data_IF_061478644497
#
_entry.id   IF_061478644497
#
_cell.length_a   1.000
_cell.length_b   1.000
_cell.length_c   1.000
_cell.angle_alpha   90.00
_cell.angle_beta   90.00
_cell.angle_gamma   90.00
#
_symmetry.space_group_name_H-M   'P 1'
#
loop_
_entity.id
_entity.type
_entity.pdbx_description
1 polymer ?
#
# COMPACT_ATOMS: atom_id res chain seq x y z
N UNK A 1 -4.33 -19.52 -17.70
CA UNK A 1 -5.02 -18.56 -18.64
C UNK A 1 -6.22 -18.29 -18.38
N UNK A 2 -6.85 -18.90 -17.57
CA UNK A 2 -8.44 -18.66 -16.85
C UNK A 2 -8.50 -17.14 -16.16
N UNK A 3 -7.12 -17.01 -15.70
CA UNK A 3 -7.15 -15.85 -14.65
C UNK A 3 -6.67 -14.56 -15.68
N UNK A 4 -6.32 -14.99 -17.02
CA UNK A 4 -5.27 -13.81 -17.80
C UNK A 4 -7.13 -13.65 -18.77
N UNK A 5 -7.83 -14.66 -18.66
CA UNK A 5 -9.42 -13.80 -19.59
C UNK A 5 -10.10 -13.39 -18.27
N UNK A 6 -10.02 -13.28 -17.55
CA UNK A 6 -10.95 -12.98 -16.32
C UNK A 6 -10.42 -11.16 -16.23
N UNK A 7 -8.84 -11.51 -16.31
CA UNK A 7 -8.06 -10.20 -15.55
C UNK A 7 -8.11 -9.02 -17.18
N UNK A 8 -8.06 -10.04 -18.16
CA UNK A 8 -8.25 -9.28 -20.01
C UNK A 8 -6.94 -8.45 -20.31
N UNK A 9 -6.34 -8.32 -21.09
CA UNK A 9 -5.21 -7.74 -21.72
C UNK A 9 -4.87 -6.68 -20.57
N UNK A 10 -3.42 -6.59 -20.37
CA UNK A 10 -2.82 -5.49 -19.44
C UNK A 10 -3.53 -5.53 -17.94
N UNK A 11 -4.35 -6.53 -17.62
CA UNK A 11 -5.69 -6.05 -16.41
C UNK A 11 -6.94 -5.32 -16.51
N UNK A 12 -7.07 -4.69 -18.01
CA UNK A 12 -8.59 -3.96 -18.58
C UNK A 12 -9.52 -4.25 -17.49
N UNK A 13 -9.57 -5.78 -17.35
CA UNK A 13 -10.60 -5.72 -16.42
C UNK A 13 -11.32 -5.56 -14.77
N UNK A 14 -9.83 -5.88 -14.34
CA UNK A 14 -9.37 -5.37 -13.49
C UNK A 14 -9.68 -4.04 -12.78
N UNK A 15 -9.24 -3.11 -13.53
CA UNK A 15 -9.95 -2.03 -13.46
C UNK A 15 -11.08 -1.68 -13.44
N UNK A 16 -12.09 -1.71 -12.70
CA UNK A 16 -14.05 -1.25 -12.67
C UNK A 16 -13.72 -0.08 -13.21
N UNK A 17 -14.44 -0.53 -14.66
CA UNK A 17 -14.37 0.48 -15.61
C UNK A 17 -16.07 1.42 -15.19
N UNK A 18 -16.63 2.60 -14.25
CA UNK A 18 -17.64 2.58 -14.05
C UNK A 18 -17.51 4.18 -13.14
N UNK A 19 -18.50 5.15 -13.05
CA UNK A 19 -18.51 5.94 -11.98
C UNK A 19 -19.25 5.55 -10.48
N UNK A 20 -19.50 4.44 -10.43
CA UNK A 20 -19.86 3.56 -9.14
C UNK A 20 -19.53 3.70 -8.32
N UNK A 21 -19.70 3.82 -7.03
CA UNK A 21 -18.87 3.69 -5.70
C UNK A 21 -18.23 2.77 -4.99
N UNK A 22 -18.61 1.36 -5.87
CA UNK A 22 -17.57 0.43 -5.78
C UNK A 22 -16.44 -0.22 -6.45
N UNK A 23 -16.65 0.75 -7.76
CA UNK A 23 -15.65 0.43 -8.55
C UNK A 23 -14.47 2.13 -8.35
N UNK A 24 -15.31 2.48 -7.84
CA UNK A 24 -13.89 3.78 -7.12
C UNK A 24 -13.10 3.41 -5.85
N UNK A 25 -13.79 2.65 -4.71
CA UNK A 25 -12.96 2.16 -3.92
C UNK A 25 -11.98 1.01 -4.41
N UNK A 26 -12.36 -0.06 -5.33
CA UNK A 26 -11.83 -1.26 -5.85
C UNK A 26 -10.17 -0.32 -6.59
N UNK A 27 -10.49 0.87 -7.44
CA UNK A 27 -9.17 1.31 -8.07
C UNK A 27 -8.70 2.17 -7.14
N UNK A 28 -9.10 2.57 -5.43
CA UNK A 28 -8.13 3.21 -5.15
C UNK A 28 -7.34 1.94 -4.43
N UNK A 29 -7.85 0.83 -3.66
CA UNK A 29 -7.09 -0.20 -3.34
C UNK A 29 -6.44 -0.50 -4.01
N UNK A 30 -6.87 -0.73 -5.21
CA UNK A 30 -5.99 -1.28 -6.72
C UNK A 30 -4.13 -0.30 -6.76
N UNK A 31 -4.68 1.11 -6.60
CA UNK A 31 -3.48 2.26 -7.10
C UNK A 31 -2.66 1.88 -5.57
N UNK A 32 -3.23 2.07 -4.29
CA UNK A 32 -2.41 1.75 -2.98
C UNK A 32 -1.54 0.06 -3.46
N UNK A 33 -2.04 -1.09 -3.56
CA UNK A 33 -1.32 -1.84 -3.79
C UNK A 33 -0.04 -1.75 -4.93
N UNK A 34 -0.71 -0.88 -5.91
CA UNK A 34 0.80 -0.40 -6.90
C UNK A 34 1.53 0.04 -6.67
N UNK A 35 1.22 1.06 -5.88
CA UNK A 35 2.23 1.98 -5.28
C UNK A 35 3.15 1.39 -4.00
N UNK A 36 2.75 0.88 -3.56
CA UNK A 36 3.42 -0.40 -2.69
C UNK A 36 4.26 -1.15 -3.26
N UNK A 37 4.08 -1.83 -4.06
CA UNK A 37 4.71 -2.36 -5.22
C UNK A 37 5.67 -2.39 -5.72
N UNK A 38 5.51 -0.47 -6.22
CA UNK A 38 6.26 -0.10 -6.99
C UNK A 38 7.81 0.35 -5.91
N UNK A 39 7.75 0.78 -4.76
CA UNK A 39 8.80 0.46 -3.77
C UNK A 39 9.17 -0.46 -2.96
N UNK A 40 8.60 -1.90 -3.51
CA UNK A 40 9.26 -2.99 -2.44
C UNK A 40 10.37 -3.01 -1.46
N UNK A 41 11.57 -2.57 -2.52
CA UNK A 41 12.18 -2.47 -1.44
C UNK A 41 12.41 -1.42 -0.07
N UNK A 42 12.34 -0.28 -0.07
CA UNK A 42 11.68 0.53 0.83
C UNK A 42 11.01 -0.31 1.95
N UNK A 43 9.22 -0.34 1.67
CA UNK A 43 8.41 -1.09 2.24
C UNK A 43 8.94 -2.38 2.71
N UNK A 44 9.60 -3.09 2.11
CA UNK A 44 10.40 -4.39 2.89
C UNK A 44 10.85 -3.92 3.67
N UNK A 45 12.23 -3.88 3.73
CA UNK A 45 12.43 -3.24 4.77
C UNK A 45 12.28 -2.47 5.46
N UNK A 46 10.88 -1.75 5.85
CA UNK A 46 10.34 -1.21 6.86
C UNK A 46 9.54 -1.55 7.68
N UNK A 47 9.17 -2.87 6.83
CA UNK A 47 8.21 -3.68 7.45
C UNK A 47 8.67 -4.41 8.26
N UNK A 48 9.80 -4.76 8.73
CA UNK A 48 10.57 -5.96 9.29
C UNK A 48 11.02 -4.74 10.25
N UNK A 49 11.05 -3.94 10.38
CA UNK A 49 10.99 -3.27 11.27
C UNK A 49 9.79 -2.71 11.73
N UNK A 50 9.11 -2.86 11.53
CA UNK A 50 7.83 -2.54 11.84
C UNK A 50 6.98 -3.91 12.55
N UNK A 51 7.11 -4.76 11.87
CA UNK A 51 6.62 -5.78 12.49
C UNK A 51 7.39 -6.04 13.81
N UNK A 52 8.36 -6.23 14.05
CA UNK A 52 9.18 -6.14 15.42
C UNK A 52 8.65 -5.21 16.62
N UNK A 53 8.13 -4.06 16.04
CA UNK A 53 8.05 -3.01 16.91
C UNK A 53 6.27 -3.42 17.32
N UNK A 54 5.66 -3.75 16.05
CA UNK A 54 4.04 -3.90 16.41
C UNK A 54 4.23 -5.48 16.96
N UNK A 55 4.80 -6.22 17.09
CA UNK A 55 4.54 -7.31 17.89
C UNK A 55 4.72 -7.15 19.08
N UNK A 56 5.71 -6.04 19.46
CA UNK A 56 6.31 -5.85 20.93
C UNK A 56 4.80 -4.52 21.43
N UNK A 57 4.14 -4.01 20.65
CA UNK A 57 2.96 -3.23 20.90
C UNK A 57 2.06 -4.02 21.60
N UNK A 58 1.42 -5.03 20.94
CA UNK A 58 0.81 -6.14 20.79
C UNK A 58 1.26 -6.95 21.92
N UNK A 59 2.31 -7.02 22.44
CA UNK A 59 2.59 -7.67 23.71
C UNK A 59 2.31 -7.05 24.72
N UNK A 60 2.45 -5.85 24.68
CA UNK A 60 1.93 -4.34 25.56
C UNK A 60 0.42 -4.09 26.58
N UNK A 61 -0.14 -3.97 24.51
CA UNK A 61 -1.74 -3.61 24.20
C UNK A 61 -2.53 -4.61 24.88
N UNK A 62 -2.20 -6.26 24.67
CA UNK A 62 -3.16 -7.46 24.71
C UNK A 62 -3.39 -7.93 23.27
N UNK A 63 -4.01 -8.89 23.25
CA UNK A 63 -4.03 -9.52 21.88
C UNK A 63 -5.52 -9.56 21.34
N UNK A 64 -5.65 -8.46 21.56
CA UNK A 64 -7.78 -8.07 21.58
C UNK A 64 -8.05 -8.60 20.39
N UNK A 65 -8.74 -8.84 19.16
CA UNK A 65 -9.79 -8.66 18.26
C UNK A 65 -9.46 -7.22 17.68
N UNK A 66 -9.52 -6.65 18.05
CA UNK A 66 -10.13 -5.09 18.34
C UNK A 66 -7.98 -4.43 18.45
N UNK A 67 -7.52 -4.58 19.07
CA UNK A 67 -5.98 -4.47 19.39
C UNK A 67 -5.44 -4.51 18.29
N UNK A 68 -5.41 -6.02 17.70
CA UNK A 68 -4.82 -6.54 16.48
C UNK A 68 -5.22 -5.71 15.11
N UNK A 69 -6.87 -5.73 15.47
CA UNK A 69 -6.72 -4.77 13.79
C UNK A 69 -6.59 -3.40 13.74
N UNK A 70 -6.66 -2.24 14.83
CA UNK A 70 -6.06 -1.27 15.08
C UNK A 70 -4.58 -1.45 14.52
N UNK A 71 -3.32 -1.89 15.50
CA UNK A 71 -1.95 -1.85 14.63
C UNK A 71 -1.74 -2.09 13.58
N UNK A 72 -2.71 -3.17 13.02
CA UNK A 72 -2.61 -3.75 11.31
C UNK A 72 -2.81 -2.31 10.26
N UNK A 73 -3.75 -1.79 10.83
CA UNK A 73 -4.73 -0.60 10.24
C UNK A 73 -3.70 0.31 10.54
N UNK A 74 -2.76 0.64 11.66
CA UNK A 74 -1.87 1.56 11.99
C UNK A 74 -0.69 1.11 10.65
N UNK A 75 -0.37 -0.10 10.63
CA UNK A 75 0.99 -0.77 9.82
C UNK A 75 0.84 -0.82 8.08
N UNK A 76 -0.55 -0.90 7.91
CA UNK A 76 -1.03 -0.39 6.30
C UNK A 76 -1.16 1.13 6.18
N UNK A 77 -1.18 1.82 7.30
CA UNK A 77 -0.84 3.50 7.34
C UNK A 77 0.39 3.97 6.61
N UNK A 78 1.38 3.46 8.04
CA UNK A 78 2.94 3.65 7.66
C UNK A 78 3.39 2.70 6.46
N UNK A 79 2.96 1.99 6.22
CA UNK A 79 3.71 1.29 4.89
C UNK A 79 3.12 2.03 3.63
N UNK A 80 2.20 2.64 3.24
CA UNK A 80 1.56 3.59 2.41
C UNK A 80 2.66 4.45 2.13
N UNK A 81 2.44 5.17 3.66
CA UNK A 81 3.34 6.46 3.84
C UNK A 81 4.36 6.58 3.40
N UNK A 82 5.37 5.36 3.53
CA UNK A 82 6.63 5.07 3.45
C UNK A 82 6.80 4.47 1.65
N UNK A 83 5.81 3.83 1.12
CA UNK A 83 5.58 3.73 -0.51
C UNK A 83 5.52 5.71 -1.34
N UNK A 84 4.81 6.62 -0.79
CA UNK A 84 4.61 7.92 -1.09
C UNK A 84 5.90 8.52 -1.14
N UNK A 85 6.29 8.81 0.45
CA UNK A 85 8.07 9.00 0.47
C UNK A 85 8.71 8.76 -0.09
N UNK A 86 9.22 7.25 -0.11
CA UNK A 86 10.07 6.86 -1.25
C UNK A 86 9.94 7.03 -2.54
N UNK A 87 8.57 7.26 -3.37
CA UNK A 87 8.37 7.82 -4.54
C UNK A 87 8.58 9.33 -4.61
N UNK A 88 8.24 9.98 -3.71
CA UNK A 88 8.61 11.81 -3.60
C UNK A 88 10.25 11.85 -3.61
N UNK A 89 10.84 11.20 -2.65
CA UNK A 89 12.33 11.31 -2.81
C UNK A 89 12.91 11.18 -4.35
N UNK A 90 12.75 10.02 -4.51
CA UNK A 90 13.19 9.75 -5.84
C UNK A 90 12.35 10.65 -7.23
N UNK A 91 11.37 11.42 -6.99
CA UNK A 91 11.21 12.77 -8.23
C UNK A 91 12.42 14.10 -7.77
N UNK A 92 13.14 13.69 -7.25
CA UNK A 92 14.30 14.76 -7.02
C UNK A 92 13.49 16.24 -6.38
N UNK A 93 12.29 16.31 -5.55
CA UNK A 93 11.86 17.52 -5.77
C UNK A 93 12.40 18.81 -5.26
N UNK A 94 13.35 18.65 -4.64
CA UNK A 94 14.34 20.22 -4.32
C UNK A 94 15.00 20.21 -5.39
N UNK A 95 15.17 19.48 -6.88
CA UNK A 95 15.71 19.92 -8.08
C UNK A 95 14.84 20.98 -8.57
N UNK A 96 15.21 22.29 -8.98
CA UNK A 96 14.30 23.07 -9.39
C UNK A 96 14.68 23.03 -11.11
N UNK A 97 13.87 22.66 -11.63
CA UNK A 97 13.58 22.46 -13.22
C UNK A 97 14.54 23.97 -13.75
N UNK A 98 15.99 23.68 -13.88
CA UNK A 98 16.08 24.89 -14.70
C UNK A 98 15.76 24.80 -16.06
N UNK A 99 15.12 25.98 -16.22
CA UNK A 99 14.31 26.15 -17.99
C UNK A 99 15.29 26.77 -18.83
#
# INVERSE_FOLDING_TARGET
YLAWVVAGEGGARLVAQGPSIPARAARLVLTLILKVGQQSLAVFVVSMLLARLMGFALDYLGRSAGTVAAINLAGFAVLIGVAYGAGWFKTHPWRQKTG
#
